data_IF_677663139054
#
_entry.id   IF_677663139054
#
_cell.length_a   1.000
_cell.length_b   1.000
_cell.length_c   1.000
_cell.angle_alpha   90.00
_cell.angle_beta   90.00
_cell.angle_gamma   90.00
#
_symmetry.space_group_name_H-M   'P 1'
#
loop_
_entity.id
_entity.type
_entity.pdbx_description
1 polymer ?
#
# COMPACT_ATOMS: atom_id res chain seq x y z
N UNK A 1 2.14 23.91 -5.60
CA UNK A 1 2.98 22.73 -5.88
C UNK A 1 4.58 23.24 -6.61
N UNK A 2 4.22 23.93 -7.49
CA UNK A 2 5.23 24.79 -8.43
C UNK A 2 6.08 25.64 -7.96
N UNK A 3 6.06 26.22 -6.69
CA UNK A 3 6.52 27.69 -6.19
C UNK A 3 7.22 27.09 -4.72
N UNK A 4 6.33 26.57 -4.14
CA UNK A 4 6.48 26.40 -2.31
C UNK A 4 7.86 25.72 -2.54
N UNK A 5 9.08 26.09 -1.12
CA UNK A 5 10.56 25.52 -1.12
C UNK A 5 9.91 23.54 -1.04
N UNK A 6 10.25 22.50 -1.54
CA UNK A 6 10.32 21.26 -1.88
C UNK A 6 10.12 21.01 -0.84
N UNK A 7 11.19 21.38 0.64
CA UNK A 7 11.20 20.28 1.64
C UNK A 7 9.93 21.04 2.16
N UNK A 8 9.47 21.97 2.32
CA UNK A 8 8.48 22.25 3.29
C UNK A 8 7.11 21.85 2.62
N UNK A 9 7.26 21.77 1.20
CA UNK A 9 5.91 20.98 0.51
C UNK A 9 6.08 19.44 0.94
N UNK A 10 6.99 18.72 0.64
CA UNK A 10 7.20 17.40 0.97
C UNK A 10 7.04 17.43 2.14
N UNK A 11 7.03 17.89 3.40
CA UNK A 11 6.68 17.66 4.86
C UNK A 11 5.23 17.91 4.83
N UNK A 12 4.53 19.05 4.00
CA UNK A 12 3.23 19.55 4.41
C UNK A 12 2.08 17.85 3.37
N UNK A 13 2.89 16.94 2.52
CA UNK A 13 2.17 16.11 2.15
C UNK A 13 2.97 14.99 2.55
N UNK A 14 3.94 14.69 3.01
CA UNK A 14 4.08 13.38 3.72
C UNK A 14 3.76 13.20 4.90
N UNK A 15 3.88 14.25 6.01
CA UNK A 15 3.48 13.83 7.56
C UNK A 15 1.97 13.92 7.38
N UNK A 16 1.27 14.54 6.46
CA UNK A 16 -0.29 13.68 7.06
C UNK A 16 -0.66 11.92 6.71
N UNK A 17 -0.08 12.07 5.14
CA UNK A 17 0.21 10.58 4.67
C UNK A 17 0.96 9.45 5.64
N UNK A 18 1.89 10.15 6.72
CA UNK A 18 2.68 9.23 7.30
C UNK A 18 1.39 8.76 8.29
N UNK A 19 0.82 9.41 8.79
CA UNK A 19 -0.20 9.62 10.29
C UNK A 19 -1.41 9.04 9.67
N UNK A 20 -1.86 8.86 8.75
CA UNK A 20 -3.26 7.87 8.06
C UNK A 20 -2.52 6.61 7.89
N UNK A 21 -1.46 6.57 7.58
CA UNK A 21 -1.37 4.84 7.33
C UNK A 21 -0.68 4.27 8.38
N UNK A 22 -0.10 4.99 9.44
CA UNK A 22 0.19 4.34 10.59
C UNK A 22 -1.13 4.19 11.32
N UNK A 23 -2.25 5.37 11.60
CA UNK A 23 -3.84 5.06 12.10
C UNK A 23 -4.43 3.72 11.56
N UNK A 24 -4.21 3.99 9.52
CA UNK A 24 -4.69 2.38 9.58
C UNK A 24 -4.49 1.48 10.12
N UNK A 25 -2.72 0.99 10.24
CA UNK A 25 -2.15 -0.30 10.96
C UNK A 25 -2.34 -0.27 11.86
N UNK A 26 -2.75 0.46 12.86
CA UNK A 26 -3.07 0.38 14.42
C UNK A 26 -4.99 -0.07 14.24
N UNK A 27 -5.46 0.39 13.10
CA UNK A 27 -6.68 -0.07 13.26
C UNK A 27 -7.09 -1.74 12.91
N UNK A 28 -6.25 -2.13 11.93
CA UNK A 28 -6.30 -3.18 11.36
C UNK A 28 -6.06 -4.48 12.78
N UNK A 29 -5.14 -4.10 13.92
CA UNK A 29 -4.96 -4.85 15.02
C UNK A 29 -5.93 -4.71 16.05
N UNK A 30 -6.78 -3.34 16.31
CA UNK A 30 -8.00 -3.02 16.99
C UNK A 30 -9.31 -3.89 16.62
N UNK A 31 -9.79 -3.82 15.54
CA UNK A 31 -10.55 -4.94 14.55
C UNK A 31 -10.23 -6.16 15.18
N UNK A 32 -9.08 -6.79 15.10
CA UNK A 32 -8.76 -8.14 15.51
C UNK A 32 -9.06 -8.43 16.92
N UNK A 33 -9.12 -7.37 17.46
CA UNK A 33 -9.27 -7.75 18.60
C UNK A 33 -10.50 -7.36 19.37
N UNK A 34 -11.09 -6.92 18.86
CA UNK A 34 -12.50 -6.84 18.90
C UNK A 34 -13.25 -7.99 18.40
N UNK A 35 -12.92 -8.52 17.39
CA UNK A 35 -13.54 -9.89 16.90
C UNK A 35 -13.05 -11.18 17.71
N UNK A 36 -11.92 -11.14 17.86
CA UNK A 36 -11.08 -12.20 18.74
C UNK A 36 -12.33 -12.10 20.20
N UNK A 37 -12.04 -11.00 20.46
CA UNK A 37 -12.74 -11.56 22.04
C UNK A 37 -14.24 -11.56 22.03
N UNK A 38 -15.04 -10.66 21.38
CA UNK A 38 -15.97 -10.87 20.63
C UNK A 38 -17.04 -12.22 20.23
N UNK A 39 -16.23 -12.91 19.70
CA UNK A 39 -17.19 -13.83 18.79
C UNK A 39 -16.15 -14.87 18.50
N UNK A 40 -15.01 -15.50 19.13
CA UNK A 40 -14.36 -16.02 19.72
C UNK A 40 -12.98 -16.46 18.67
N UNK A 41 -12.11 -17.46 18.84
CA UNK A 41 -11.08 -17.66 18.24
C UNK A 41 -11.17 -18.52 16.66
N UNK A 42 -12.22 -19.36 16.50
CA UNK A 42 -12.88 -19.67 15.12
C UNK A 42 -13.05 -18.56 14.40
N UNK A 43 -13.48 -17.29 14.96
CA UNK A 43 -13.65 -16.06 14.08
C UNK A 43 -12.65 -15.39 13.58
N UNK A 44 -11.40 -15.04 14.75
CA UNK A 44 -10.41 -14.82 14.39
C UNK A 44 -9.61 -15.40 12.76
N UNK A 45 -10.05 -16.78 13.47
CA UNK A 45 -9.35 -17.87 12.56
C UNK A 45 -10.00 -17.65 10.91
N UNK A 46 -10.88 -17.47 10.69
CA UNK A 46 -11.92 -17.32 9.74
C UNK A 46 -11.50 -15.48 9.05
N UNK A 47 -11.76 -14.95 9.67
CA UNK A 47 -10.93 -13.31 8.89
C UNK A 47 -9.47 -13.85 8.69
N UNK A 48 -8.33 -14.63 9.72
CA UNK A 48 -7.03 -14.66 8.97
C UNK A 48 -7.08 -15.33 7.66
N UNK A 49 -7.97 -15.75 7.25
CA UNK A 49 -8.16 -16.63 5.98
C UNK A 49 -9.03 -15.51 4.62
N UNK A 50 -9.55 -14.50 5.36
CA UNK A 50 -10.25 -13.71 4.42
C UNK A 50 -9.01 -12.37 4.13
N UNK A 51 -8.10 -12.43 4.60
CA UNK A 51 -6.90 -11.14 4.91
C UNK A 51 -6.38 -10.91 3.77
N UNK A 52 -5.90 -12.04 2.79
CA UNK A 52 -5.24 -11.92 1.65
C UNK A 52 -6.16 -11.89 0.87
N UNK A 53 -7.41 -12.00 0.80
CA UNK A 53 -8.56 -11.87 -0.23
C UNK A 53 -8.79 -10.24 -0.44
N UNK A 54 -9.07 -10.04 0.67
CA UNK A 54 -9.18 -8.51 0.90
C UNK A 54 -8.50 -7.33 0.78
N UNK A 55 -6.84 -7.90 1.11
CA UNK A 55 -5.60 -7.16 0.37
C UNK A 55 -5.71 -7.22 -1.08
N UNK A 56 -5.93 -8.17 -1.80
CA UNK A 56 -5.96 -8.43 -3.38
C UNK A 56 -7.25 -7.86 -3.92
N UNK A 57 -8.61 -7.31 -3.40
CA UNK A 57 -9.17 -6.52 -3.82
C UNK A 57 -9.17 -5.31 -3.45
N UNK A 58 -8.73 -4.68 -2.12
CA UNK A 58 -8.08 -3.39 -2.05
C UNK A 58 -7.25 -3.02 -3.10
N UNK A 59 -6.20 -4.12 -3.65
CA UNK A 59 -5.11 -3.87 -4.66
C UNK A 59 -5.55 -3.41 -5.59
N UNK A 60 -7.01 -3.84 -5.87
CA UNK A 60 -7.93 -2.88 -7.57
C UNK A 60 -7.89 -1.31 -7.42
N UNK A 61 -8.59 -1.19 -6.02
CA UNK A 61 -9.12 0.12 -5.63
C UNK A 61 -8.30 0.90 -5.38
N UNK A 62 -7.26 0.47 -5.10
CA UNK A 62 -5.75 1.23 -4.78
C UNK A 62 -5.09 1.88 -5.92
N UNK A 63 -5.07 0.04 -6.83
CA UNK A 63 -4.52 1.15 -8.16
C UNK A 63 -4.93 1.95 -8.93
N UNK A 64 -6.31 1.65 -9.33
CA UNK A 64 -7.02 2.72 -9.93
C UNK A 64 -6.99 4.01 -9.35
N UNK A 65 -6.98 3.88 -8.03
CA UNK A 65 -6.73 5.59 -7.29
C UNK A 65 -5.42 5.97 -7.14
N UNK A 66 -3.98 5.25 -7.50
CA UNK A 66 -2.91 5.62 -7.35
C UNK A 66 -2.32 5.68 -8.91
N UNK A 67 -3.22 5.29 -9.81
CA UNK A 67 -2.97 5.37 -11.24
C UNK A 67 -3.59 6.69 -11.46
N UNK A 68 -4.89 7.04 -10.76
CA UNK A 68 -5.81 8.54 -11.30
C UNK A 68 -4.98 9.44 -10.54
N UNK A 69 -4.86 9.66 -9.57
CA UNK A 69 -3.80 10.37 -8.73
C UNK A 69 -2.28 11.02 -9.44
N UNK A 70 -1.56 10.18 -9.92
CA UNK A 70 -0.36 10.08 -10.56
C UNK A 70 -0.58 10.65 -12.02
N UNK A 71 -1.61 10.14 -12.77
CA UNK A 71 -2.12 10.76 -13.92
C UNK A 71 -2.57 11.98 -14.05
N UNK A 72 -3.10 12.23 -12.95
CA UNK A 72 -3.72 13.88 -12.62
C UNK A 72 -2.77 14.63 -12.02
N UNK A 73 -1.82 14.15 -11.41
CA UNK A 73 -0.86 14.92 -11.23
C UNK A 73 0.26 15.75 -12.24
N UNK A 74 0.47 14.62 -13.05
CA UNK A 74 0.92 15.04 -14.14
C UNK A 74 0.21 16.35 -14.83
N UNK A 75 -1.39 15.64 -15.05
CA UNK A 75 -1.86 16.84 -16.09
C UNK A 75 -1.67 17.95 -15.15
N UNK A 76 -2.16 18.32 -14.45
CA UNK A 76 -2.18 19.62 -12.96
C UNK A 76 -0.69 20.63 -13.76
N UNK A 77 0.36 19.49 -13.86
CA UNK A 77 1.30 20.33 -14.13
C UNK A 77 1.86 20.77 -15.26
N UNK A 78 1.14 20.19 -16.18
CA UNK A 78 1.20 20.50 -17.74
C UNK A 78 0.00 21.50 -17.78
N UNK A 79 -0.60 22.36 -16.73
CA UNK A 79 -1.87 22.96 -16.77
C UNK A 79 -2.90 22.27 -17.95
N UNK A 80 -3.35 21.18 -18.32
CA UNK A 80 -4.42 20.62 -18.79
C UNK A 80 -5.51 20.27 -17.95
N UNK A 81 -5.73 21.08 -17.52
CA UNK A 81 -7.29 21.32 -16.30
C UNK A 81 -8.38 20.20 -17.24
N UNK A 82 -8.86 20.47 -18.38
CA UNK A 82 -10.02 19.57 -19.14
C UNK A 82 -9.37 18.16 -18.78
N UNK A 83 -8.33 17.82 -19.16
CA UNK A 83 -8.23 15.76 -19.36
C UNK A 83 -8.22 15.72 -17.52
N UNK A 84 -7.40 16.79 -16.90
CA UNK A 84 -7.66 16.43 -15.14
C UNK A 84 -8.96 16.65 -14.20
N UNK A 85 -10.16 17.22 -14.82
CA UNK A 85 -11.26 16.96 -14.26
C UNK A 85 -12.09 15.52 -15.28
N UNK A 86 -11.60 15.07 -16.06
CA UNK A 86 -11.63 13.84 -16.84
C UNK A 86 -11.80 12.65 -16.12
N UNK A 87 -10.37 12.65 -15.64
CA UNK A 87 -9.58 12.01 -15.16
C UNK A 87 -10.29 11.58 -13.78
N UNK A 88 -10.81 12.85 -12.78
CA UNK A 88 -11.46 12.44 -11.22
C UNK A 88 -12.63 11.84 -11.62
N UNK A 89 -13.56 11.86 -12.55
CA UNK A 89 -14.50 11.57 -13.40
C UNK A 89 -14.61 10.14 -13.67
N UNK A 90 -13.50 9.37 -14.48
CA UNK A 90 -12.80 8.43 -14.63
C UNK A 90 -12.87 7.66 -13.81
N UNK A 91 -11.94 8.01 -12.17
CA UNK A 91 -11.62 7.35 -11.52
C UNK A 91 -12.94 6.88 -10.71
N UNK A 92 -13.65 7.86 -10.89
CA UNK A 92 -14.85 7.61 -9.98
C UNK A 92 -15.72 5.88 -10.55
N UNK A 93 -15.45 6.40 -12.49
CA UNK A 93 -16.47 5.30 -12.85
C UNK A 93 -15.59 4.03 -13.09
N UNK A 94 -14.49 3.81 -12.56
CA UNK A 94 -13.69 2.92 -12.87
C UNK A 94 -13.74 1.71 -12.10
N UNK A 95 -13.74 2.70 -10.65
CA UNK A 95 -13.63 2.04 -9.33
C UNK A 95 -14.91 1.44 -9.04
N UNK A 96 -16.10 2.21 -9.62
CA UNK A 96 -17.85 1.24 -9.67
C UNK A 96 -17.49 -0.14 -10.31
N UNK A 97 -17.28 0.30 -11.64
CA UNK A 97 -16.93 -0.76 -12.90
C UNK A 97 -16.12 -2.01 -12.12
N UNK A 98 -14.93 -2.12 -12.08
CA UNK A 98 -14.32 -2.95 -11.51
C UNK A 98 -14.15 -3.17 -9.84
N UNK A 99 -15.44 -2.79 -8.98
CA UNK A 99 -15.42 -2.97 -8.21
C UNK A 99 -17.19 -3.65 -8.20
N UNK A 100 -17.64 -3.46 -8.84
CA UNK A 100 -18.89 -4.29 -9.17
C UNK A 100 -18.80 -5.85 -9.87
N UNK A 101 -17.28 -5.91 -10.59
CA UNK A 101 -17.36 -6.99 -11.40
C UNK A 101 -16.41 -7.67 -10.69
N UNK A 102 -15.75 -7.62 -9.67
CA UNK A 102 -14.91 -7.99 -8.60
C UNK A 102 -15.81 -8.57 -7.44
N UNK A 103 -16.76 -7.78 -6.94
CA UNK A 103 -17.75 -8.31 -6.17
C UNK A 103 -18.58 -9.22 -6.58
N UNK A 104 -19.44 -9.28 -7.94
CA UNK A 104 -20.09 -10.19 -8.48
C UNK A 104 -19.57 -11.64 -8.89
N UNK A 105 -18.26 -11.67 -9.46
CA UNK A 105 -17.49 -12.64 -9.91
C UNK A 105 -17.06 -13.47 -8.42
N UNK A 106 -16.47 -12.53 -7.08
CA UNK A 106 -16.01 -13.15 -6.38
C UNK A 106 -17.51 -13.68 -5.68
N UNK A 107 -18.42 -12.89 -5.30
CA UNK A 107 -19.59 -13.13 -4.78
C UNK A 107 -20.53 -15.02 -5.20
N UNK A 108 -19.89 -14.99 -6.44
CA UNK A 108 -20.16 -16.17 -7.34
C UNK A 108 -19.66 -17.68 -6.75
N UNK A 109 -18.11 -17.34 -6.85
CA UNK A 109 -16.81 -18.20 -6.50
C UNK A 109 -16.76 -18.47 -5.10
N UNK A 110 -17.49 -17.52 -4.62
CA UNK A 110 -16.76 -17.07 -2.71
C UNK A 110 -16.64 -18.26 -1.79
N UNK A 111 -17.26 -19.26 -2.09
CA UNK A 111 -16.45 -20.79 -1.42
C UNK A 111 -15.34 -21.37 -1.56
N UNK A 112 -15.46 -21.38 -3.03
CA UNK A 112 -14.12 -22.26 -3.52
C UNK A 112 -12.92 -21.59 -3.78
N UNK A 113 -13.12 -19.99 -3.50
CA UNK A 113 -11.90 -18.71 -3.21
C UNK A 113 -11.10 -18.74 -1.97
N UNK A 114 -12.51 -19.23 -0.57
CA UNK A 114 -12.06 -19.16 0.59
C UNK A 114 -11.59 -20.66 0.86
N UNK A 115 -11.96 -21.69 0.29
CA UNK A 115 -10.82 -22.85 0.90
C UNK A 115 -9.57 -22.78 0.12
N UNK A 116 -9.55 -22.06 -1.08
CA UNK A 116 -8.24 -22.13 -1.68
C UNK A 116 -7.37 -20.84 -1.07
N UNK A 117 -7.81 -20.00 -0.35
CA UNK A 117 -7.33 -19.02 0.96
C UNK A 117 -6.81 -20.11 1.84
N UNK A 118 -7.63 -20.98 2.35
CA UNK A 118 -7.19 -22.14 3.02
C UNK A 118 -8.34 -22.13 4.52
N UNK A 119 -9.36 -21.74 4.22
CA UNK A 119 -10.20 -21.81 4.81
C UNK A 119 -10.56 -23.42 5.45
N UNK A 120 -10.97 -23.84 6.49
CA UNK A 120 -11.45 -24.75 7.00
C UNK A 120 -13.19 -25.31 7.04
N UNK A 121 -13.23 -26.50 6.93
CA UNK A 121 -15.26 -26.69 7.32
C UNK A 121 -15.60 -25.30 8.59
N UNK A 122 -14.50 -25.52 9.40
CA UNK A 122 -14.99 -24.74 11.00
C UNK A 122 -15.24 -23.74 10.71
N UNK A 123 -14.12 -22.95 10.15
CA UNK A 123 -13.68 -21.41 9.55
C UNK A 123 -14.81 -20.87 9.10
N UNK A 124 -14.86 -21.77 7.64
CA UNK A 124 -15.38 -21.08 6.50
C UNK A 124 -16.75 -20.39 6.59
N UNK A 125 -18.03 -20.66 7.53
CA UNK A 125 -19.57 -20.25 8.21
C UNK A 125 -18.46 -18.24 8.32
N UNK A 126 -17.70 -18.79 9.19
CA UNK A 126 -17.38 -17.41 9.59
C UNK A 126 -16.89 -16.24 8.62
N UNK A 127 -15.82 -17.06 7.92
CA UNK A 127 -15.05 -16.23 6.37
C UNK A 127 -16.60 -15.65 5.64
N UNK A 128 -17.58 -16.57 5.30
CA UNK A 128 -18.33 -16.34 4.30
C UNK A 128 -19.13 -15.22 4.73
N UNK A 129 -19.77 -15.15 6.18
CA UNK A 129 -20.33 -13.98 6.96
C UNK A 129 -19.78 -13.20 6.72
N UNK A 130 -18.48 -12.66 7.00
CA UNK A 130 -17.39 -11.40 7.06
C UNK A 130 -17.59 -11.08 5.13
N UNK A 131 -17.20 -11.99 4.34
CA UNK A 131 -17.05 -11.47 3.23
C UNK A 131 -17.74 -11.08 2.25
N UNK A 132 -19.22 -11.86 2.21
CA UNK A 132 -20.60 -11.28 1.86
C UNK A 132 -20.67 -9.62 2.29
N UNK A 133 -20.68 -9.26 3.34
CA UNK A 133 -21.03 -7.80 3.48
C UNK A 133 -19.93 -6.97 3.31
N UNK A 134 -18.33 -7.63 3.11
CA UNK A 134 -17.21 -6.77 2.38
C UNK A 134 -17.73 -6.81 0.49
N UNK A 135 -18.02 -7.75 0.38
CA UNK A 135 -18.22 -7.71 -1.25
C UNK A 135 -18.98 -6.91 -1.40
N UNK A 136 -20.30 -6.93 -0.78
CA UNK A 136 -21.40 -6.15 -0.80
C UNK A 136 -21.29 -4.80 -1.27
N UNK A 137 -20.63 -4.27 -0.24
CA UNK A 137 -19.72 -2.76 -0.12
C UNK A 137 -18.65 -2.56 -0.86
N UNK A 138 -17.66 -3.45 -0.98
CA UNK A 138 -16.89 -3.20 -2.31
C UNK A 138 -16.74 -2.33 -2.77
N UNK A 139 -17.84 -1.88 -3.53
CA UNK A 139 -17.42 -0.51 -4.66
C UNK A 139 -17.31 0.70 -3.59
N UNK A 140 -17.92 0.76 -2.59
CA UNK A 140 -17.26 2.06 -1.55
C UNK A 140 -16.11 1.60 -1.21
N UNK A 141 -15.16 0.80 -0.57
CA UNK A 141 -14.36 0.72 -0.34
C UNK A 141 -13.32 0.80 -1.76
N UNK A 142 -13.63 0.78 -2.85
CA UNK A 142 -12.85 1.12 -3.48
C UNK A 142 -12.88 2.47 -4.24
N UNK A 143 -14.56 3.28 -4.30
CA UNK A 143 -14.81 4.61 -4.59
C UNK A 143 -13.47 5.16 -3.24
N UNK A 144 -13.82 4.77 -1.56
CA UNK A 144 -12.88 5.29 -0.90
C UNK A 144 -11.68 5.76 -1.27
N UNK A 145 -10.69 4.70 -1.35
CA UNK A 145 -9.12 4.24 -1.70
C UNK A 145 -8.94 5.27 -3.16
N UNK A 146 -9.64 5.23 -4.18
CA UNK A 146 -9.38 6.08 -5.32
C UNK A 146 -9.71 7.46 -4.70
N UNK A 147 -10.90 8.05 -4.07
CA UNK A 147 -11.34 9.54 -3.69
C UNK A 147 -10.13 10.06 -3.11
N UNK A 148 -9.56 8.93 -1.82
CA UNK A 148 -8.65 9.72 -0.96
C UNK A 148 -7.05 9.90 -1.50
N UNK A 149 -7.09 9.14 -2.75
CA UNK A 149 -5.68 9.29 -3.68
C UNK A 149 -6.00 10.61 -4.34
N UNK A 150 -7.20 10.93 -5.28
CA UNK A 150 -7.35 12.21 -5.82
C UNK A 150 -7.40 12.89 -4.86
N UNK A 151 -7.41 13.25 -3.55
CA UNK A 151 -7.91 14.47 -2.98
C UNK A 151 -5.84 14.84 -2.55
N UNK A 152 -4.99 13.36 -2.35
CA UNK A 152 -3.62 14.42 -2.81
C UNK A 152 -3.27 14.60 -3.50
N UNK A 153 -3.47 14.18 -5.04
CA UNK A 153 -3.07 15.08 -6.03
C UNK A 153 -3.93 16.63 -6.59
N UNK A 154 -5.25 16.46 -6.02
CA UNK A 154 -5.85 17.82 -6.04
C UNK A 154 -5.41 18.88 -5.10
N UNK A 155 -4.26 18.47 -4.33
CA UNK A 155 -3.81 20.05 -3.07
C UNK A 155 -4.39 19.66 -1.88
N UNK A 156 -5.10 18.37 -1.32
CA UNK A 156 -5.65 18.46 -0.23
C UNK A 156 -5.23 17.32 0.67
N UNK A 157 -3.99 16.83 0.69
CA UNK A 157 -3.82 16.03 1.71
C UNK A 157 -3.85 15.87 3.11
N UNK A 158 -3.96 17.04 4.05
CA UNK A 158 -5.07 16.85 5.00
C UNK A 158 -6.42 16.78 5.26
N UNK A 159 -6.93 16.74 4.18
CA UNK A 159 -8.33 16.24 3.95
C UNK A 159 -8.15 14.57 3.73
N UNK A 160 -7.52 13.99 3.01
CA UNK A 160 -7.54 12.83 2.89
C UNK A 160 -6.88 12.20 4.29
N UNK A 161 -5.81 12.87 5.04
CA UNK A 161 -5.83 12.00 6.34
C UNK A 161 -6.83 12.57 7.17
N UNK A 162 -7.77 13.33 7.02
CA UNK A 162 -8.83 13.88 8.11
C UNK A 162 -9.82 12.43 8.05
N UNK A 163 -10.64 12.50 6.35
CA UNK A 163 -11.23 11.30 6.14
C UNK A 163 -10.30 9.93 6.51
N UNK A 164 -9.46 9.69 6.28
CA UNK A 164 -8.95 8.24 7.00
C UNK A 164 -8.94 7.95 8.50
N UNK A 165 -8.43 9.23 9.17
CA UNK A 165 -8.11 8.63 10.31
C UNK A 165 -9.67 8.80 11.28
N UNK A 166 -10.74 9.72 10.27
CA UNK A 166 -12.03 9.45 10.41
C UNK A 166 -12.95 7.88 10.75
N UNK A 167 -12.60 7.68 9.30
CA UNK A 167 -13.10 6.27 9.11
C UNK A 167 -12.40 5.17 10.12
N UNK A 168 -10.90 5.30 10.89
CA UNK A 168 -10.41 4.50 12.11
C UNK A 168 -11.02 4.75 12.85
N UNK A 169 -11.16 5.86 13.61
CA UNK A 169 -12.09 6.54 14.75
C UNK A 169 -13.38 6.04 15.24
N UNK A 170 -14.37 6.26 13.52
CA UNK A 170 -15.22 5.44 13.60
C UNK A 170 -15.50 3.93 13.36
N UNK A 171 -15.02 3.38 12.60
CA UNK A 171 -14.85 1.86 12.60
C UNK A 171 -14.75 1.15 13.98
N UNK A 172 -13.46 2.31 15.20
CA UNK A 172 -13.60 1.58 16.31
C UNK A 172 -14.81 1.72 17.38
N UNK A 173 -15.17 2.94 17.27
CA UNK A 173 -16.58 3.15 17.68
C UNK A 173 -17.40 2.01 17.73
N UNK A 174 -17.90 1.89 16.23
CA UNK A 174 -19.19 0.97 15.63
C UNK A 174 -18.16 -0.68 15.48
N UNK A 175 -17.41 -0.85 15.51
CA UNK A 175 -16.95 -2.30 15.60
C UNK A 175 -17.79 -2.61 17.48
N UNK A 176 -17.37 -2.30 18.36
CA UNK A 176 -18.06 -2.88 19.69
C UNK A 176 -19.54 -2.65 19.81
N UNK A 177 -20.17 -1.80 18.84
CA UNK A 177 -21.21 -1.64 18.91
C UNK A 177 -22.10 -2.78 18.17
N UNK A 178 -21.49 -2.68 16.97
CA UNK A 178 -21.89 -3.96 15.93
C UNK A 178 -22.15 -5.57 16.64
N UNK A 179 -20.45 -5.76 17.00
CA UNK A 179 -20.22 -6.67 17.52
C UNK A 179 -21.33 -7.20 18.43
N UNK A 180 -21.00 -6.55 19.76
CA UNK A 180 -21.69 -6.44 21.12
C UNK A 180 -23.19 -6.10 21.62
N UNK A 181 -23.33 -4.90 21.14
CA UNK A 181 -24.80 -4.29 21.58
C UNK A 181 -25.68 -4.59 20.14
N UNK A 182 -25.53 -4.84 19.19
CA UNK A 182 -26.29 -5.21 18.38
C UNK A 182 -26.14 -7.23 18.11
N UNK A 183 -25.18 -7.68 18.69
CA UNK A 183 -24.84 -9.27 18.29
C UNK A 183 -25.08 -10.03 17.11
N UNK A 184 -24.01 -9.08 16.18
CA UNK A 184 -23.95 -9.12 15.02
C UNK A 184 -22.91 -10.00 14.59
N UNK A 185 -21.99 -10.20 15.88
CA UNK A 185 -20.90 -10.82 16.19
C UNK A 185 -20.45 -10.78 14.65
N UNK A 186 -19.17 -11.63 13.87
CA UNK A 186 -18.25 -11.17 12.96
C UNK A 186 -18.74 -10.21 11.83
N UNK A 187 -20.28 -10.17 11.64
CA UNK A 187 -21.07 -9.28 10.20
C UNK A 187 -20.97 -8.00 11.35
N UNK A 188 -21.19 -8.12 12.48
CA UNK A 188 -20.71 -6.65 12.63
C UNK A 188 -19.33 -5.88 12.45
N UNK A 189 -17.98 -6.54 12.77
CA UNK A 189 -17.50 -5.77 11.98
C UNK A 189 -17.33 -5.37 10.79
N UNK A 190 -17.84 -6.47 9.31
CA UNK A 190 -17.50 -6.00 8.42
C UNK A 190 -18.90 -5.07 8.61
N UNK A 191 -19.84 -5.14 8.51
CA UNK A 191 -20.79 -3.87 8.61
C UNK A 191 -19.91 -2.55 9.04
N UNK A 192 -19.51 -2.37 10.55
CA UNK A 192 -19.00 -1.29 10.30
C UNK A 192 -18.13 -0.71 9.61
N UNK A 193 -16.85 -1.39 9.41
CA UNK A 193 -15.88 -1.53 7.91
C UNK A 193 -16.62 -0.30 7.16
N UNK A 194 -17.62 -0.80 6.17
CA UNK A 194 -18.58 -0.68 5.11
C UNK A 194 -19.23 0.55 5.54
N UNK A 195 -19.78 0.92 6.37
CA UNK A 195 -20.28 2.24 7.13
C UNK A 195 -19.59 3.13 7.49
N UNK A 196 -18.33 2.90 8.35
CA UNK A 196 -17.25 4.11 8.48
C UNK A 196 -16.71 4.65 6.70
N UNK A 197 -15.91 3.45 6.30
CA UNK A 197 -16.39 4.27 4.89
C UNK A 197 -17.03 4.77 3.94
N UNK A 198 -18.42 4.39 3.98
CA UNK A 198 -19.79 5.68 3.29
C UNK A 198 -19.58 6.24 3.99
N UNK A 199 -19.38 6.51 5.08
CA UNK A 199 -19.44 7.97 5.53
C UNK A 199 -18.60 8.76 5.22
N UNK A 200 -17.45 8.42 5.14
CA UNK A 200 -15.94 9.01 4.79
C UNK A 200 -16.05 9.49 3.70
N UNK A 201 -16.44 8.61 2.70
CA UNK A 201 -16.84 8.46 1.24
C UNK A 201 -17.56 9.74 1.04
N UNK A 202 -18.99 10.21 1.26
CA UNK A 202 -19.67 11.33 1.24
C UNK A 202 -18.79 12.26 2.03
N UNK A 203 -17.97 12.50 3.15
CA UNK A 203 -17.51 13.48 3.68
C UNK A 203 -16.14 13.80 2.09
N UNK A 204 -15.78 12.56 1.55
CA UNK A 204 -14.56 12.89 0.35
C UNK A 204 -15.43 13.55 -0.72
N UNK A 205 -16.72 12.98 -1.47
CA UNK A 205 -17.71 13.49 -2.33
C UNK A 205 -17.89 14.97 -2.23
N UNK A 206 -18.40 14.80 -1.27
CA UNK A 206 -18.43 16.64 -0.16
C UNK A 206 -17.44 17.86 -0.73
N UNK A 207 -15.98 17.15 -0.83
CA UNK A 207 -14.88 18.42 -0.93
C UNK A 207 -14.72 18.38 -2.17
N UNK A 208 -15.33 17.43 -3.43
CA UNK A 208 -15.02 17.75 -4.55
C UNK A 208 -16.84 18.37 -5.18
N UNK A 209 -17.42 18.41 -4.09
CA UNK A 209 -18.96 19.27 -4.89
C UNK A 209 -18.69 20.30 -4.59
N UNK A 210 -18.02 21.35 -4.64
CA UNK A 210 -17.20 22.62 -4.68
C UNK A 210 -16.90 23.15 -5.86
N UNK A 211 -18.37 24.11 -6.80
CA UNK A 211 -17.69 24.53 -7.78
C UNK A 211 -16.83 25.54 -8.25
N UNK A 212 -16.35 26.12 -6.88
CA UNK A 212 -15.34 26.65 -7.10
C UNK A 212 -13.60 27.06 -7.14
N UNK A 213 -14.03 25.71 -6.80
CA UNK A 213 -12.63 24.12 -6.87
C UNK A 213 -11.96 23.62 -8.10
N UNK A 214 -10.72 24.31 -8.58
CA UNK A 214 -10.76 23.49 -9.95
C UNK A 214 -11.07 22.23 -10.35
N UNK A 215 -11.05 21.21 -9.62
CA UNK A 215 -11.55 20.00 -9.94
C UNK A 215 -12.95 19.64 -8.96
N UNK A 216 -14.28 19.85 -9.48
CA UNK A 216 -15.24 19.63 -8.75
C UNK A 216 -15.80 18.16 -9.63
N UNK A 217 -16.89 17.58 -8.96
CA UNK A 217 -17.37 16.69 -9.74
C UNK A 217 -18.56 17.24 -10.55
N UNK A 218 -18.66 17.18 -11.59
CA UNK A 218 -20.02 17.60 -13.03
C UNK A 218 -20.72 16.82 -13.47
N UNK A 219 -21.47 17.20 -14.28
CA UNK A 219 -22.16 16.45 -15.61
C UNK A 219 -20.97 15.96 -16.04
N UNK A 220 -20.97 14.79 -17.14
CA UNK A 220 -19.81 14.13 -18.23
C UNK A 220 -18.58 14.15 -17.97
N UNK A 221 -18.36 14.21 -17.03
CA UNK A 221 -16.98 13.72 -16.60
C UNK A 221 -16.78 12.03 -16.53
N UNK A 222 -17.85 11.65 -15.75
CA UNK A 222 -18.11 10.36 -16.15
C UNK A 222 -18.28 9.41 -16.82
N UNK A 223 -18.15 9.98 -18.63
CA UNK A 223 -18.12 9.28 -19.35
C UNK A 223 -16.29 8.55 -19.65
N UNK A 224 -16.62 7.32 -20.04
CA UNK A 224 -14.92 6.70 -19.66
C UNK A 224 -14.35 7.25 -21.10
N UNK A 225 -12.83 7.81 -21.28
CA UNK A 225 -12.26 8.20 -21.99
C UNK A 225 -11.28 6.94 -22.09
N UNK A 226 -11.08 6.00 -23.73
CA UNK A 226 -9.69 5.35 -23.27
C UNK A 226 -8.45 5.71 -23.26
N UNK A 227 -8.18 6.88 -23.87
CA UNK A 227 -6.65 7.34 -23.55
C UNK A 227 -6.49 7.80 -21.80
N UNK A 228 -7.33 8.01 -21.22
CA UNK A 228 -7.37 8.21 -20.12
C UNK A 228 -7.00 7.12 -19.47
N UNK A 229 -8.58 5.90 -19.41
CA UNK A 229 -8.33 4.70 -18.66
C UNK A 229 -6.87 3.89 -18.95
N UNK A 230 -6.41 3.85 -20.03
CA UNK A 230 -5.15 3.45 -20.31
C UNK A 230 -3.98 3.94 -19.80
N UNK A 231 -4.16 4.80 -19.44
CA UNK A 231 -2.91 5.72 -18.79
C UNK A 231 -3.05 5.50 -17.21
N UNK A 232 -4.63 5.71 -16.24
CA UNK A 232 -5.12 5.15 -15.34
C UNK A 232 -4.35 4.02 -15.07
N UNK A 233 -4.85 3.09 -15.31
CA UNK A 233 -4.57 1.48 -15.65
C UNK A 233 -3.09 1.39 -16.18
N UNK A 234 -2.58 1.62 -16.99
CA UNK A 234 -0.90 1.13 -17.07
C UNK A 234 0.06 1.78 -16.04
N UNK A 235 -0.29 2.76 -15.40
CA UNK A 235 0.50 3.21 -14.04
C UNK A 235 -0.08 2.12 -12.99
N UNK A 236 -1.57 2.03 -12.61
CA UNK A 236 -2.09 1.42 -11.67
C UNK A 236 -1.80 0.07 -11.66
N UNK A 237 -1.14 -0.65 -12.74
CA UNK A 237 -0.72 -2.42 -12.82
C UNK A 237 0.55 -2.39 -11.61
N UNK A 238 0.78 -1.02 -11.65
CA UNK A 238 2.56 -0.85 -10.49
C UNK A 238 2.04 -1.49 -9.43
N UNK A 239 1.37 -0.78 -8.53
CA UNK A 239 1.00 -1.10 -6.58
C UNK A 239 -0.06 -2.12 -7.02
N UNK A 240 -0.99 -2.80 -8.19
CA UNK A 240 -1.62 -3.76 -8.13
C UNK A 240 -0.48 -5.07 -7.94
N UNK A 241 0.30 -5.44 -9.32
CA UNK A 241 1.04 -6.12 -9.13
C UNK A 241 2.14 -6.65 -8.26
N UNK A 242 2.79 -5.58 -7.61
CA UNK A 242 3.98 -5.63 -6.05
C UNK A 242 2.50 -6.02 -5.34
N UNK A 243 1.27 -5.64 -5.00
CA UNK A 243 0.52 -6.58 -3.64
C UNK A 243 0.36 -7.76 -3.95
N UNK A 244 -0.22 -8.11 -5.38
CA UNK A 244 -0.60 -9.30 -5.47
C UNK A 244 0.20 -10.10 -5.09
N UNK A 245 1.86 -9.97 -5.84
CA UNK A 245 3.02 -10.39 -5.90
C UNK A 245 3.32 -10.69 -4.61
N UNK A 246 3.08 -9.56 -3.74
CA UNK A 246 3.50 -10.06 -2.11
C UNK A 246 2.71 -10.91 -1.35
N UNK A 247 1.75 -11.24 -1.41
CA UNK A 247 0.67 -12.14 -0.94
C UNK A 247 0.79 -13.85 -1.62
N UNK A 248 1.35 -13.76 -2.90
CA UNK A 248 1.96 -15.15 -3.20
C UNK A 248 3.36 -15.49 -3.14
N UNK A 249 4.14 -14.59 -2.76
CA UNK A 249 5.25 -14.47 -2.17
C UNK A 249 5.05 -14.80 -0.55
N UNK A 250 5.03 -13.90 0.37
CA UNK A 250 4.20 -14.68 1.58
C UNK A 250 4.07 -16.35 1.60
N UNK A 251 3.24 -16.69 1.30
CA UNK A 251 2.61 -18.37 1.10
C UNK A 251 3.86 -18.52 0.66
N UNK A 252 4.80 -18.68 -0.08
CA UNK A 252 6.13 -19.48 -0.75
C UNK A 252 6.96 -19.40 0.59
N UNK A 253 7.15 -17.92 1.21
CA UNK A 253 8.30 -18.48 2.33
C UNK A 253 7.80 -18.60 3.64
N UNK A 254 6.31 -18.85 3.78
CA UNK A 254 5.83 -19.21 4.59
C UNK A 254 6.09 -20.79 4.51
N UNK A 255 5.59 -21.52 3.18
CA UNK A 255 6.00 -23.03 2.87
C UNK A 255 7.30 -23.10 3.03
N UNK A 256 8.24 -22.09 2.43
CA UNK A 256 9.89 -22.51 2.93
C UNK A 256 10.07 -22.88 4.22
N UNK A 257 9.77 -21.97 5.10
CA UNK A 257 9.86 -21.70 6.71
C UNK A 257 9.78 -22.90 7.69
N UNK A 258 8.32 -23.25 6.38
CA UNK A 258 7.55 -24.48 7.42
C UNK A 258 8.53 -25.80 7.04
N UNK A 259 8.39 -25.77 5.98
CA UNK A 259 9.85 -26.85 5.30
C UNK A 259 10.85 -27.04 5.89
N UNK A 260 11.89 -26.13 6.53
CA UNK A 260 13.28 -26.18 6.62
C UNK A 260 13.01 -25.51 8.50
N UNK A 261 12.32 -25.08 9.05
CA UNK A 261 12.36 -24.55 10.46
C UNK A 261 11.19 -25.03 11.24
N UNK A 262 9.87 -25.95 10.81
CA UNK A 262 8.46 -25.94 11.64
C UNK A 262 7.81 -24.45 11.59
N UNK A 263 7.39 -25.04 12.67
CA UNK A 263 5.97 -24.00 13.01
C UNK A 263 6.49 -22.61 13.83
N UNK A 264 7.68 -22.70 14.40
CA UNK A 264 8.27 -21.72 15.30
C UNK A 264 9.17 -20.97 14.52
N UNK A 265 9.75 -21.18 13.13
CA UNK A 265 10.10 -20.53 12.39
C UNK A 265 8.95 -19.51 11.56
N UNK A 266 8.02 -20.50 11.38
CA UNK A 266 7.06 -19.69 10.49
C UNK A 266 6.40 -18.24 11.67
N UNK A 267 6.54 -18.17 12.91
CA UNK A 267 6.11 -17.62 13.89
C UNK A 267 6.91 -16.67 14.04
N UNK A 268 8.44 -17.01 14.23
CA UNK A 268 9.53 -16.24 14.16
C UNK A 268 9.26 -14.81 12.93
N UNK A 269 9.03 -15.57 11.71
CA UNK A 269 8.72 -14.82 10.68
C UNK A 269 7.94 -13.61 10.95
N UNK A 270 6.36 -14.25 10.92
CA UNK A 270 5.36 -13.35 11.58
C UNK A 270 5.58 -11.53 12.40
N UNK A 271 5.96 -12.40 13.16
CA UNK A 271 7.07 -11.54 14.38
C UNK A 271 7.66 -10.80 13.71
N UNK A 272 8.92 -10.93 13.18
CA UNK A 272 9.78 -10.28 12.61
C UNK A 272 9.55 -9.36 11.32
N UNK A 273 8.19 -10.01 10.38
CA UNK A 273 7.37 -9.32 9.24
C UNK A 273 6.69 -7.79 9.95
N UNK A 274 6.07 -8.06 11.21
CA UNK A 274 5.68 -7.44 12.03
C UNK A 274 6.33 -5.94 12.50
N UNK A 275 7.36 -6.13 12.71
CA UNK A 275 8.43 -5.07 13.13
C UNK A 275 8.33 -4.09 11.86
N UNK A 276 9.31 -4.93 10.87
CA UNK A 276 9.34 -4.57 9.64
C UNK A 276 8.16 -3.47 9.23
N UNK A 277 7.02 -4.14 9.11
CA UNK A 277 6.02 -3.48 8.56
C UNK A 277 5.50 -2.42 8.90
N UNK A 278 5.90 -2.14 10.27
CA UNK A 278 5.61 -0.43 10.71
C UNK A 278 6.78 0.70 10.31
N UNK A 279 8.09 0.31 9.61
CA UNK A 279 8.86 1.01 8.60
C UNK A 279 8.40 1.33 7.30
N UNK A 280 7.97 0.08 6.69
CA UNK A 280 7.48 0.11 5.80
C UNK A 280 6.73 0.91 5.48
N UNK A 281 5.27 0.79 6.61
CA UNK A 281 4.39 1.82 6.54
C UNK A 281 4.66 3.39 6.44
N UNK A 282 5.54 3.60 7.12
CA UNK A 282 6.39 5.02 7.49
C UNK A 282 6.76 5.54 5.87
N UNK A 283 7.81 4.82 5.33
CA UNK A 283 8.37 4.97 4.06
C UNK A 283 6.94 5.01 2.94
N UNK A 284 6.02 4.51 3.16
CA UNK A 284 5.07 4.72 2.26
C UNK A 284 4.55 5.80 2.12
N UNK A 285 3.91 6.78 3.85
CA UNK A 285 3.34 7.65 4.03
C UNK A 285 4.15 8.91 3.04
N UNK A 286 5.66 8.33 3.50
CA UNK A 286 6.48 9.80 2.68
C UNK A 286 6.38 9.60 0.68
N UNK A 287 6.31 8.09 1.00
CA UNK A 287 6.01 7.93 -1.03
C UNK A 287 4.57 8.48 -1.48
N UNK A 288 3.97 8.32 -0.67
CA UNK A 288 2.54 9.04 -1.02
C UNK A 288 2.27 10.83 -0.98
N UNK A 289 3.61 11.27 -0.08
CA UNK A 289 3.52 12.62 0.43
C UNK A 289 4.24 12.91 -1.27
N UNK A 290 5.08 12.02 -1.59
CA UNK A 290 6.20 12.66 -2.87
C UNK A 290 5.23 12.85 -4.19
N UNK A 291 4.22 11.66 -4.32
CA UNK A 291 3.88 11.00 -5.31
C UNK A 291 3.34 12.81 -6.04
N UNK A 292 2.62 13.44 -5.65
CA UNK A 292 1.74 14.49 -5.99
C UNK A 292 2.59 15.47 -6.82
N UNK A 293 3.59 15.76 -5.81
CA UNK A 293 4.55 16.61 -6.36
C UNK A 293 5.74 16.55 -6.88
N UNK A 294 6.27 15.23 -7.37
CA UNK A 294 6.78 14.62 -8.22
C UNK A 294 6.08 14.40 -9.75
N UNK A 295 4.68 14.12 -9.59
CA UNK A 295 4.30 13.93 -10.70
C UNK A 295 3.74 15.47 -11.40
N UNK A 296 3.40 16.59 -10.52
CA UNK A 296 3.12 17.93 -11.07
C UNK A 296 4.55 18.42 -11.56
N UNK A 297 5.57 18.55 -10.71
CA UNK A 297 6.39 19.00 -11.41
C UNK A 297 7.43 18.53 -12.11
N UNK A 298 6.93 17.19 -13.03
CA UNK A 298 7.49 16.47 -13.86
C UNK A 298 6.46 16.74 -15.43
N UNK A 299 5.34 16.94 -14.47
CA UNK A 299 4.45 17.57 -15.51
C UNK A 299 4.73 18.88 -16.29
N UNK A 300 5.13 19.65 -15.40
CA UNK A 300 5.15 21.50 -15.58
C UNK A 300 6.96 21.34 -15.99
N UNK A 301 7.75 20.14 -16.48
CA UNK A 301 9.20 20.18 -16.61
C UNK A 301 9.44 21.19 -15.80
N UNK A 302 9.56 21.32 -14.73
CA UNK A 302 10.67 21.20 -13.66
C UNK A 302 11.81 20.30 -13.17
N UNK A 303 12.45 19.98 -13.81
CA UNK A 303 13.62 19.16 -13.46
C UNK A 303 14.27 19.11 -12.56
N UNK A 304 14.61 20.49 -12.20
CA UNK A 304 15.46 20.63 -10.83
C UNK A 304 14.53 20.53 -9.49
N UNK A 305 13.11 20.97 -9.63
CA UNK A 305 12.58 20.76 -8.56
C UNK A 305 11.96 19.47 -8.29
N UNK A 306 11.90 18.23 -9.39
CA UNK A 306 11.92 17.10 -9.45
C UNK A 306 13.05 16.30 -9.02
N UNK A 307 13.97 16.60 -9.25
CA UNK A 307 15.25 15.69 -9.10
C UNK A 307 15.33 16.09 -7.48
N UNK A 308 14.93 17.29 -6.66
CA UNK A 308 14.99 17.72 -5.43
C UNK A 308 14.08 17.26 -4.59
N UNK A 309 13.00 17.04 -5.08
CA UNK A 309 11.70 15.85 -4.12
C UNK A 309 12.33 14.42 -4.32
N UNK A 310 12.73 13.87 -5.18
CA UNK A 310 13.19 12.70 -4.93
C UNK A 310 14.53 12.58 -4.11
N UNK A 311 15.43 13.42 -4.44
CA UNK A 311 16.45 13.43 -3.29
C UNK A 311 16.12 13.30 -1.70
N UNK A 312 15.14 14.37 -1.78
CA UNK A 312 14.47 14.47 -0.18
C UNK A 312 13.91 13.56 -0.03
N UNK A 313 12.91 13.24 -0.27
CA UNK A 313 12.39 11.62 -0.17
C UNK A 313 13.08 10.50 0.05
N UNK A 314 13.88 10.35 -0.60
CA UNK A 314 15.19 9.38 -0.91
C UNK A 314 16.01 9.38 0.74
N UNK A 315 16.23 10.68 1.15
CA UNK A 315 16.91 10.63 2.55
C UNK A 315 15.53 10.76 3.73
N UNK A 316 14.68 10.73 3.55
CA UNK A 316 13.91 10.64 4.68
C UNK A 316 13.36 9.42 4.60
N UNK A 317 12.96 8.11 3.61
CA UNK A 317 12.64 7.15 3.26
C UNK A 317 13.88 6.34 4.24
N UNK A 318 15.40 6.76 3.55
CA UNK A 318 16.39 5.93 4.30
C UNK A 318 16.69 6.08 5.38
N UNK A 319 16.35 7.21 5.79
CA UNK A 319 16.43 7.58 7.15
C UNK A 319 15.05 6.86 8.02
N UNK A 320 14.09 6.49 7.33
CA UNK A 320 12.77 5.65 8.66
C UNK A 320 13.97 4.17 8.39
N UNK A 321 14.35 4.19 7.63
CA UNK A 321 14.73 2.14 7.45
C UNK A 321 15.78 1.92 7.96
N UNK A 322 16.94 3.19 8.18
CA UNK A 322 18.44 3.13 8.80
C UNK A 322 17.92 3.08 10.22
N UNK A 323 16.42 3.80 10.88
CA UNK A 323 15.83 3.64 12.29
C UNK A 323 15.54 2.14 12.79
N UNK A 324 14.78 1.69 11.59
CA UNK A 324 14.41 0.16 11.52
C UNK A 324 15.65 -0.42 11.54
N UNK A 325 16.42 -0.57 10.88
CA UNK A 325 17.24 -1.31 11.06
C UNK A 325 18.27 -1.39 12.16
N UNK A 326 18.78 0.05 12.61
CA UNK A 326 19.51 0.19 14.35
C UNK A 326 18.01 -0.36 15.46
N UNK A 327 16.72 -0.31 15.05
CA UNK A 327 16.12 -0.99 16.10
C UNK A 327 16.21 -2.61 16.44
N UNK A 328 16.11 -2.97 14.97
CA UNK A 328 16.42 -4.59 14.57
C UNK A 328 17.54 -4.98 15.26
N UNK A 329 19.04 -4.23 14.94
CA UNK A 329 20.16 -4.96 15.66
C UNK A 329 20.58 -4.07 17.32
N UNK A 330 19.83 -3.28 17.80
CA UNK A 330 20.50 -2.79 18.98
C UNK A 330 19.50 -2.99 19.88
N UNK A 331 18.08 -3.35 19.76
CA UNK A 331 17.10 -3.45 20.93
C UNK A 331 15.84 -4.80 20.07
N UNK A 332 16.18 -5.65 19.22
CA UNK A 332 15.34 -6.92 18.79
C UNK A 332 14.26 -7.70 20.18
N UNK A 333 14.98 -7.90 21.18
CA UNK A 333 14.90 -8.41 22.64
C UNK A 333 13.43 -7.66 22.69
N UNK A 334 13.36 -6.55 23.10
CA UNK A 334 12.23 -6.12 23.44
C UNK A 334 11.25 -5.63 22.34
N UNK A 335 11.35 -5.40 20.85
CA UNK A 335 10.36 -5.45 19.95
C UNK A 335 10.01 -7.01 20.10
N UNK A 336 10.49 -8.46 19.88
CA UNK A 336 10.32 -9.48 20.08
C UNK A 336 9.59 -9.87 21.61
N UNK A 337 9.92 -9.19 23.22
CA UNK A 337 8.70 -9.22 24.19
C UNK A 337 7.56 -8.61 24.24
N UNK A 338 7.27 -7.89 23.05
CA UNK A 338 5.87 -7.71 23.06
C UNK A 338 5.04 -8.84 22.42
N UNK A 339 5.51 -9.50 21.67
CA UNK A 339 4.67 -10.18 21.03
C UNK A 339 4.70 -12.13 21.65
N UNK A 340 5.58 -12.29 22.39
CA UNK A 340 5.81 -13.16 22.55
C UNK A 340 6.69 -13.21 23.98
N UNK A 341 6.74 -14.14 25.27
CA UNK A 341 7.42 -14.63 26.28
C UNK A 341 8.19 -15.88 26.28
N UNK A 342 7.84 -16.96 25.24
CA UNK A 342 8.54 -17.61 24.64
C UNK A 342 10.05 -17.82 24.65
N UNK A 343 10.75 -18.81 24.95
CA UNK A 343 12.35 -18.66 25.02
C UNK A 343 13.39 -19.04 23.53
N UNK A 344 12.34 -20.12 23.02
CA UNK A 344 13.07 -20.63 22.22
C UNK A 344 12.34 -19.76 20.98
N UNK A 345 11.20 -19.34 20.72
CA UNK A 345 10.37 -18.27 20.02
C UNK A 345 10.92 -16.90 19.87
N UNK A 346 11.53 -16.40 20.97
CA UNK A 346 12.14 -14.97 21.47
C UNK A 346 13.74 -15.00 20.46
N UNK A 347 14.44 -16.76 20.36
CA UNK A 347 15.81 -16.55 19.92
C UNK A 347 15.59 -16.31 18.41
N UNK A 348 14.55 -17.34 18.21
CA UNK A 348 14.35 -17.72 16.54
C UNK A 348 13.93 -16.16 15.98
N UNK A 349 12.74 -15.29 16.47
CA UNK A 349 12.80 -14.37 16.57
C UNK A 349 13.40 -13.05 15.73
N UNK A 350 14.44 -13.11 17.25
CA UNK A 350 15.52 -11.90 17.40
C UNK A 350 16.43 -12.33 16.10
N UNK A 351 16.81 -13.47 15.79
CA UNK A 351 18.11 -13.78 14.79
C UNK A 351 17.12 -13.42 13.34
N UNK A 352 15.78 -13.87 13.25
CA UNK A 352 14.83 -13.88 11.92
C UNK A 352 14.87 -12.15 12.08
N UNK A 353 14.88 -10.98 12.84
CA UNK A 353 14.50 -9.95 12.93
C UNK A 353 15.89 -9.13 12.07
N UNK A 354 17.29 -9.53 12.89
CA UNK A 354 18.26 -9.41 12.59
C UNK A 354 18.92 -9.42 11.58
N UNK A 355 18.68 -10.53 10.53
CA UNK A 355 18.52 -11.13 9.26
C UNK A 355 17.75 -10.25 8.17
N UNK A 356 16.87 -10.40 8.68
CA UNK A 356 15.77 -9.85 7.13
C UNK A 356 15.64 -8.00 7.30
N UNK A 357 16.29 -7.72 8.72
CA UNK A 357 16.30 -6.23 8.64
C UNK A 357 17.55 -5.60 8.00
N UNK A 358 18.35 -6.38 7.73
CA UNK A 358 19.80 -6.35 7.99
C UNK A 358 20.09 -5.26 6.29
N UNK A 359 19.12 -5.32 5.36
CA UNK A 359 19.11 -4.86 4.09
C UNK A 359 18.01 -3.38 4.08
N UNK A 360 17.26 -3.37 5.36
CA UNK A 360 16.56 -1.94 5.40
C UNK A 360 17.39 -1.09 4.88
N UNK A 361 18.69 -0.63 5.88
CA UNK A 361 18.87 0.78 4.80
C UNK A 361 19.12 1.25 3.43
N UNK A 362 18.90 0.18 2.90
CA UNK A 362 19.03 -0.13 0.88
C UNK A 362 17.52 0.28 0.55
N UNK A 363 16.48 -0.55 1.40
CA UNK A 363 15.24 -0.99 1.03
C UNK A 363 14.47 0.91 0.91
N UNK A 364 15.03 1.52 1.84
CA UNK A 364 14.69 3.09 1.84
C UNK A 364 14.21 3.44 0.61
N UNK A 365 15.66 3.76 0.00
CA UNK A 365 15.83 4.41 -1.27
C UNK A 365 15.14 3.82 -2.60
N UNK A 366 15.63 2.35 -2.34
CA UNK A 366 14.63 1.40 -3.47
C UNK A 366 13.17 1.66 -3.33
N UNK A 367 12.43 1.98 -2.25
CA UNK A 367 11.12 2.00 -2.04
C UNK A 367 10.52 3.20 -2.91
N UNK A 368 11.45 4.37 -2.49
CA UNK A 368 10.91 5.14 -3.07
C UNK A 368 10.95 6.03 -4.74
N UNK A 369 12.52 4.99 -5.22
CA UNK A 369 12.71 5.31 -6.62
C UNK A 369 11.61 4.62 -7.01
N UNK A 370 11.53 3.47 -6.80
CA UNK A 370 10.31 2.58 -7.44
C UNK A 370 9.37 3.71 -7.53
N UNK A 371 8.11 3.77 -6.71
CA UNK A 371 7.51 5.23 -6.33
C UNK A 371 7.58 6.11 -7.12
N UNK A 372 8.34 7.10 -7.30
CA UNK A 372 8.84 8.03 -8.05
C UNK A 372 8.46 7.92 -9.56
N UNK A 373 9.59 6.30 -10.29
CA UNK A 373 8.79 6.45 -11.25
C UNK A 373 7.54 5.96 -11.61
N UNK A 374 6.83 5.85 -10.83
CA UNK A 374 4.94 5.62 -10.78
C UNK A 374 5.00 7.22 -10.97
N UNK A 375 5.15 7.64 -10.04
CA UNK A 375 4.21 9.40 -9.61
C UNK A 375 4.34 9.64 -11.25
N UNK A 376 5.72 9.47 -11.89
CA UNK A 376 5.70 10.20 -13.07
C UNK A 376 5.31 9.39 -14.28
N UNK A 377 4.56 8.54 -14.09
CA UNK A 377 4.08 7.62 -15.25
C UNK A 377 4.57 6.48 -16.24
N UNK A 378 5.97 6.18 -15.34
CA UNK A 378 6.90 5.38 -16.26
C UNK A 378 6.53 4.12 -15.75
N UNK A 379 5.31 4.14 -15.77
CA UNK A 379 5.19 2.49 -15.35
C UNK A 379 5.92 1.15 -15.31
N UNK A 380 6.33 1.11 -16.81
CA UNK A 380 6.85 -0.14 -16.92
C UNK A 380 8.64 0.07 -16.30
N UNK A 381 9.38 1.17 -15.89
CA UNK A 381 10.18 0.81 -14.83
C UNK A 381 9.48 0.49 -13.55
N UNK A 382 8.24 0.93 -13.35
CA UNK A 382 8.05 0.65 -11.58
C UNK A 382 7.46 -0.68 -11.88
N UNK A 383 7.05 -0.96 -12.39
CA UNK A 383 6.67 -2.62 -12.68
C UNK A 383 7.79 -3.55 -12.52
N UNK A 384 9.06 -3.10 -13.76
CA UNK A 384 10.07 -4.15 -13.19
C UNK A 384 10.98 -4.12 -12.21
N UNK A 385 11.16 -2.78 -11.01
CA UNK A 385 12.01 -2.51 -10.53
C UNK A 385 11.10 -3.15 -8.94
N UNK A 386 9.81 -3.16 -8.90
CA UNK A 386 8.89 -3.80 -8.15
C UNK A 386 8.57 -5.10 -8.36
N UNK A 387 8.71 -5.82 -9.26
CA UNK A 387 8.67 -7.42 -9.20
C UNK A 387 10.11 -8.05 -9.47
N UNK A 388 10.78 -7.25 -9.94
CA UNK A 388 12.33 -7.44 -9.94
C UNK A 388 12.60 -8.55 -8.41
N UNK A 389 12.42 -7.52 -7.87
CA UNK A 389 12.77 -7.73 -6.04
C UNK A 389 12.16 -9.12 -5.83
N UNK A 390 11.00 -9.13 -5.92
CA UNK A 390 9.91 -10.38 -5.09
C UNK A 390 10.22 -11.67 -6.65
N UNK A 391 9.77 -11.57 -7.84
CA UNK A 391 9.61 -12.38 -8.71
C UNK A 391 11.39 -13.43 -8.95
N UNK A 392 12.34 -12.09 -9.36
CA UNK A 392 13.29 -12.26 -10.02
C UNK A 392 14.48 -12.86 -9.43
N UNK A 393 14.25 -11.89 -8.25
CA UNK A 393 15.30 -12.32 -7.24
C UNK A 393 14.72 -13.53 -5.63
N UNK A 394 14.05 -12.90 -5.11
CA UNK A 394 13.21 -13.80 -4.24
C UNK A 394 12.85 -14.90 -4.48
N UNK A 395 12.05 -15.04 -5.20
CA UNK A 395 11.62 -16.48 -5.24
C UNK A 395 12.72 -17.55 -5.89
N UNK A 396 13.62 -17.30 -6.71
CA UNK A 396 14.24 -18.06 -7.41
C UNK A 396 15.87 -18.52 -6.13
N UNK A 397 15.75 -17.33 -5.20
CA UNK A 397 16.95 -17.24 -3.96
C UNK A 397 16.30 -18.29 -2.99
N UNK A 398 14.85 -18.22 -2.45
CA UNK A 398 14.27 -18.81 -1.77
C UNK A 398 14.28 -20.99 -2.16
N UNK A 399 13.99 -20.63 -3.24
CA UNK A 399 14.18 -22.20 -4.20
C UNK A 399 15.60 -22.41 -3.84
N UNK A 400 16.69 -21.75 -4.13
CA UNK A 400 18.10 -22.38 -4.31
C UNK A 400 19.32 -22.81 -2.96
N UNK A 401 18.63 -21.21 -2.39
CA UNK A 401 19.87 -21.15 -0.79
C UNK A 401 19.44 -22.33 0.23
N UNK A 402 18.38 -22.82 0.38
CA UNK A 402 17.99 -23.41 1.87
C UNK A 402 18.53 -24.95 1.57
N UNK A 403 18.85 -25.13 0.18
CA UNK A 403 19.42 -26.54 -0.94
C UNK A 403 20.39 -26.68 0.34
N UNK A 404 21.05 -25.78 0.64
CA UNK A 404 22.57 -25.41 0.90
C UNK A 404 22.89 -24.97 2.37
N UNK A 405 22.00 -24.09 2.71
CA UNK A 405 21.85 -23.09 3.94
C UNK A 405 20.48 -23.97 4.94
N UNK A 406 19.87 -24.67 4.54
CA UNK A 406 18.49 -24.98 5.76
C UNK A 406 17.76 -23.49 5.64
N UNK A 407 17.40 -23.70 6.98
CA UNK A 407 16.60 -22.31 7.15
C UNK A 407 17.20 -20.92 6.98
N UNK A 408 18.45 -21.21 7.48
CA UNK A 408 19.62 -19.57 7.66
C UNK A 408 19.33 -19.39 5.65
N UNK A 409 19.39 -20.25 4.92
CA UNK A 409 19.26 -19.78 3.33
C UNK A 409 17.71 -19.03 2.89
N UNK A 410 17.06 -19.04 3.88
CA UNK A 410 15.58 -18.63 3.71
C UNK A 410 15.71 -17.29 4.24
N UNK A 411 16.19 -17.38 5.71
CA UNK A 411 16.14 -15.61 5.84
C UNK A 411 17.02 -14.90 5.30
N UNK A 412 18.33 -15.46 4.77
CA UNK A 412 19.47 -14.56 4.02
C UNK A 412 18.36 -14.49 2.73
N UNK A 413 18.13 -15.09 2.40
CA UNK A 413 17.29 -14.74 0.48
C UNK A 413 16.41 -13.38 0.45
N UNK A 414 16.03 -12.63 1.85
CA UNK A 414 15.34 -11.25 1.59
C UNK A 414 16.49 -10.34 1.72
N UNK A 415 17.20 -10.38 2.15
CA UNK A 415 18.53 -9.21 2.18
C UNK A 415 19.36 -9.40 1.07
N UNK A 416 19.29 -10.62 0.28
CA UNK A 416 20.20 -10.62 -0.80
C UNK A 416 19.24 -10.19 -1.71
N UNK A 417 17.81 -10.62 -2.30
CA UNK A 417 16.86 -10.46 -2.86
C UNK A 417 16.71 -8.74 -3.12
N UNK A 418 16.80 -7.73 -1.74
CA UNK A 418 16.26 -6.18 -1.80
C UNK A 418 17.74 -5.72 -2.11
N UNK A 419 19.64 -6.52 -1.62
CA UNK A 419 20.61 -5.80 -2.60
C UNK A 419 20.79 -5.50 -4.17
N UNK A 420 20.32 -6.80 -4.49
CA UNK A 420 20.27 -6.79 -6.04
C UNK A 420 19.17 -5.90 -6.65
N UNK A 421 17.77 -6.04 -6.21
CA UNK A 421 16.80 -4.92 -6.46
C UNK A 421 17.59 -3.12 -6.39
N UNK A 422 17.59 -3.21 -5.15
CA UNK A 422 19.18 -1.61 -4.55
C UNK A 422 19.57 -1.50 -5.96
N UNK A 423 20.51 -2.34 -6.26
CA UNK A 423 21.30 -1.99 -7.30
C UNK A 423 20.60 -1.82 -8.59
N UNK A 424 19.47 -3.05 -9.54
CA UNK A 424 18.83 -1.79 -10.37
C UNK A 424 18.55 -0.84 -10.19
N UNK A 425 17.25 -0.46 -8.70
CA UNK A 425 16.83 0.96 -8.61
C UNK A 425 17.96 2.15 -8.86
N UNK A 426 19.34 1.78 -8.13
CA UNK A 426 20.37 3.06 -8.60
C UNK A 426 20.85 3.27 -9.56
N UNK A 427 20.41 1.84 -10.89
CA UNK A 427 21.58 2.12 -11.85
C UNK A 427 20.22 2.95 -12.77
N UNK A 428 18.73 2.30 -12.85
CA UNK A 428 17.39 3.13 -13.02
C UNK A 428 17.42 4.43 -12.62
N UNK A 429 17.80 4.89 -11.71
CA UNK A 429 17.60 6.24 -10.84
C UNK A 429 19.23 7.27 -11.43
N UNK A 430 20.35 6.53 -11.73
CA UNK A 430 21.31 7.26 -11.97
C UNK A 430 21.00 7.84 -13.69
N UNK A 431 20.80 7.15 -14.59
CA UNK A 431 20.02 7.04 -15.92
C UNK A 431 19.53 8.21 -16.01
N UNK A 432 18.26 8.01 -15.09
CA UNK A 432 17.20 9.15 -15.51
C UNK A 432 17.54 10.64 -14.73
N UNK A 433 18.26 10.38 -13.77
CA UNK A 433 18.68 11.74 -13.06
C UNK A 433 19.74 12.69 -14.25
N UNK A 434 20.46 12.16 -15.28
CA UNK A 434 21.77 12.05 -15.76
C UNK A 434 20.65 12.74 -17.06
N UNK A 435 19.39 11.99 -17.53
CA UNK A 435 18.32 12.55 -18.61
C UNK A 435 17.88 13.92 -18.49
N UNK A 436 17.52 13.61 -17.31
CA UNK A 436 16.48 14.98 -16.33
C UNK A 436 17.90 16.27 -16.29
N UNK A 437 18.87 15.83 -16.34
CA UNK A 437 19.81 16.94 -15.57
C UNK A 437 19.98 17.73 -17.28
N UNK A 438 19.98 17.08 -17.99
CA UNK A 438 20.23 17.02 -19.81
C UNK A 438 19.31 18.09 -19.83
N UNK A 439 17.65 17.17 -20.19
CA UNK A 439 16.58 18.26 -20.44
C UNK A 439 16.59 19.45 -19.97
N UNK A 440 16.84 19.78 -18.40
CA UNK A 440 16.98 21.08 -17.89
C UNK A 440 18.06 21.94 -18.61
N UNK A 441 19.07 21.95 -18.79
CA UNK A 441 20.06 22.36 -19.74
C UNK A 441 19.79 22.90 -20.97
N UNK A 442 19.08 22.16 -21.50
CA UNK A 442 18.49 22.07 -22.70
C UNK A 442 17.68 23.73 -22.90
N UNK A 443 16.30 23.30 -22.02
CA UNK A 443 15.69 24.57 -21.82
C UNK A 443 16.18 25.41 -21.48
N UNK A 444 17.01 25.75 -20.34
CA UNK A 444 17.85 26.58 -19.87
C UNK A 444 18.46 27.51 -21.19
N UNK A 445 19.12 26.96 -22.19
CA UNK A 445 19.90 27.50 -23.21
C UNK A 445 18.68 28.21 -24.35
N UNK A 446 17.86 27.40 -24.23
CA UNK A 446 16.28 27.80 -25.60
C UNK A 446 15.35 29.34 -24.68
N UNK A 447 15.84 29.11 -23.11
CA UNK A 447 15.56 30.89 -22.89
C UNK A 447 16.37 31.88 -22.55
#
# INVERSE_FOLDING_TARGET
MGTKPVGRLLTQYALPAIIAMTASSLYNMVDSIFIGQGVGALAISGLAVTFPFMNLSAAFGAGVGVGSSSYLSVKLGQKDYSTAQRILGNNVTLNIIIGLVFSVVSLLFLDPILYFFGASEQTIPYAREYMVIILLGNIITHLYFGMNAVLRAASKPRQAMYTTIFTVVLNSVLDPLCIYTFDMGIRGAAFATILSQTVALVWQTSLFSDKSELLHLRRGIYRLDNNIVKNILGIGISPFAMNATACLVAIFVNQRLLEYGGDLAVGAYGIANRVAFIFVMITMGVNQGMQPIAGYNYGAQKYDRLMRVLMLAMIAGTCVTVTGFLVAEFIPHLCVGLFTSDAELTRLSVHGIRVMMAAMPIVGYQMVVTNFFQSIGKAKISIFLSLSRQLLFLVPLLGVLPLFLDITGVWIAMPISDAFSAIFALVMMMRYMRMFKRQHREMMAES
#
